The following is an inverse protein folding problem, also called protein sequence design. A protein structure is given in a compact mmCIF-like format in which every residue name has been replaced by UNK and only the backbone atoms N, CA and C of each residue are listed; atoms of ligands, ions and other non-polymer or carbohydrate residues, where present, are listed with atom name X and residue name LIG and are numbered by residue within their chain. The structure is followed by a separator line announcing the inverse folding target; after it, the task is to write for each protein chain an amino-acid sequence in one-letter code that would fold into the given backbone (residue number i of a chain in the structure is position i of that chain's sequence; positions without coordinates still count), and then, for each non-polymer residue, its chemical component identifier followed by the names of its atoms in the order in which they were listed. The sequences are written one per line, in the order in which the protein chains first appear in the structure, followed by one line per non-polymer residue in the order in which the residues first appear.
data_IF_058693297892
#
_entry.id   IF_058693297892
#
_cell.length_a   1.000
_cell.length_b   1.000
_cell.length_c   1.000
_cell.angle_alpha   90.00
_cell.angle_beta   90.00
_cell.angle_gamma   90.00
#
_symmetry.space_group_name_H-M   'P 1'
#
loop_
_entity.id
_entity.type
_entity.pdbx_description
1 polymer ?
#
# COMPACT_ATOMS: atom_id res chain seq x y z
N UNK A 1 -8.29 -6.35 15.31
CA UNK A 1 -7.20 -5.75 14.91
C UNK A 1 -8.81 -4.26 14.34
N UNK A 2 -7.51 -3.20 15.06
CA UNK A 2 -8.24 -1.92 15.19
C UNK A 2 -7.76 -1.33 13.59
N UNK A 3 -8.89 -1.00 12.65
CA UNK A 3 -8.72 -0.58 11.21
C UNK A 3 -9.08 0.60 10.47
N UNK A 4 -9.08 1.72 9.84
CA UNK A 4 -9.60 1.87 9.06
C UNK A 4 -10.49 2.02 8.02
N UNK A 5 -11.51 1.80 7.53
CA UNK A 5 -12.49 1.39 7.10
C UNK A 5 -12.87 2.26 5.66
N UNK A 6 -12.57 1.89 4.58
CA UNK A 6 -13.56 2.95 3.35
C UNK A 6 -14.43 2.24 2.68
N UNK A 7 -15.47 2.57 2.18
CA UNK A 7 -16.17 2.52 1.47
C UNK A 7 -15.82 2.96 -0.33
N UNK A 8 -15.68 1.55 -1.01
CA UNK A 8 -14.84 1.69 -2.37
C UNK A 8 -15.72 1.21 -3.14
N UNK A 9 -15.25 1.60 -5.04
CA UNK A 9 -16.02 0.56 -5.63
C UNK A 9 -14.49 0.08 -6.39
N UNK A 10 -13.97 -1.36 -6.10
CA UNK A 10 -12.87 -2.07 -6.32
C UNK A 10 -12.40 -1.68 -7.56
N UNK A 11 -13.02 -1.74 -8.85
CA UNK A 11 -12.47 -1.52 -10.17
C UNK A 11 -12.42 -0.33 -10.35
N UNK A 12 -13.09 0.30 -9.67
CA UNK A 12 -12.45 1.93 -9.78
C UNK A 12 -11.36 2.64 -9.07
N UNK A 13 -11.27 1.83 -7.89
CA UNK A 13 -10.56 2.36 -6.97
C UNK A 13 -8.89 1.63 -7.74
N UNK A 14 -8.75 0.16 -8.04
CA UNK A 14 -7.45 -0.03 -8.49
C UNK A 14 -7.52 0.91 -10.49
N UNK A 15 -8.09 0.91 -10.43
CA UNK A 15 -7.82 2.17 -12.00
C UNK A 15 -7.07 3.17 -11.49
N UNK A 16 -7.61 3.73 -10.51
CA UNK A 16 -7.32 5.23 -10.08
C UNK A 16 -6.02 4.94 -9.60
N UNK A 17 -5.22 3.99 -8.45
CA UNK A 17 -4.77 3.92 -7.77
C UNK A 17 -3.13 3.37 -9.07
N UNK A 18 -3.60 2.52 -10.19
CA UNK A 18 -3.09 2.22 -10.85
C UNK A 18 -2.31 2.93 -12.01
N UNK A 19 -3.42 4.31 -12.50
CA UNK A 19 -3.23 5.45 -13.20
C UNK A 19 -1.74 5.70 -13.02
N UNK A 20 -0.97 6.11 -14.33
CA UNK A 20 0.05 6.80 -14.66
C UNK A 20 0.59 8.23 -13.59
N UNK A 21 -0.55 9.09 -13.50
CA UNK A 21 -0.66 10.04 -12.90
C UNK A 21 -0.19 9.66 -11.11
N UNK A 22 -1.29 8.84 -10.58
CA UNK A 22 -1.46 8.62 -9.38
C UNK A 22 0.09 7.57 -9.07
N UNK A 23 0.90 6.82 -9.94
CA UNK A 23 2.30 6.42 -9.74
C UNK A 23 3.09 7.46 -9.48
N UNK A 24 3.05 8.13 -10.52
CA UNK A 24 4.46 9.23 -10.62
C UNK A 24 3.90 10.30 -9.71
N UNK A 25 3.00 10.74 -9.04
CA UNK A 25 2.88 11.57 -7.59
C UNK A 25 3.22 10.54 -6.26
N UNK A 26 2.90 9.74 -6.45
CA UNK A 26 3.87 8.96 -5.39
C UNK A 26 4.52 8.43 -5.44
N UNK A 27 5.65 8.50 -6.45
CA UNK A 27 7.06 8.07 -6.73
C UNK A 27 7.90 9.54 -6.21
N UNK A 28 7.20 10.58 -6.76
CA UNK A 28 7.26 11.93 -6.15
C UNK A 28 7.58 12.21 -4.66
N UNK A 29 6.65 11.88 -4.05
CA UNK A 29 6.07 11.95 -2.55
C UNK A 29 7.67 10.90 -1.89
N UNK A 30 7.96 10.07 -2.27
CA UNK A 30 8.77 9.04 -2.04
C UNK A 30 10.24 9.76 -2.23
N UNK A 31 10.60 10.40 -2.82
CA UNK A 31 11.73 10.81 -3.63
C UNK A 31 11.93 12.30 -2.45
N UNK A 32 10.23 12.88 -2.07
CA UNK A 32 10.86 13.59 -1.16
C UNK A 32 10.90 13.39 0.54
N UNK A 33 10.12 12.51 0.71
CA UNK A 33 10.54 11.87 1.88
C UNK A 33 11.54 11.25 2.21
N UNK A 34 12.53 10.58 1.27
CA UNK A 34 13.26 9.43 1.54
C UNK A 34 14.67 10.59 2.38
N UNK A 35 14.74 11.55 2.37
CA UNK A 35 16.29 12.33 2.71
C UNK A 35 16.27 12.83 3.93
N UNK A 36 14.55 13.01 4.85
CA UNK A 36 14.11 13.35 5.94
C UNK A 36 14.47 12.22 7.15
N UNK A 37 14.34 10.76 6.25
CA UNK A 37 14.52 9.62 7.31
C UNK A 37 15.40 9.57 8.27
N UNK A 38 15.56 9.39 9.14
CA UNK A 38 16.27 8.93 10.48
C UNK A 38 15.83 7.44 10.73
N UNK A 39 15.27 7.07 10.33
CA UNK A 39 14.61 5.21 10.41
C UNK A 39 15.33 4.46 9.46
N UNK A 40 16.29 3.59 9.24
CA UNK A 40 17.09 3.13 8.19
C UNK A 40 15.75 2.14 7.61
N UNK A 41 15.08 1.21 8.62
CA UNK A 41 14.43 0.19 7.85
C UNK A 41 13.00 0.76 7.30
N UNK A 42 12.62 1.83 8.11
CA UNK A 42 11.71 2.53 6.99
C UNK A 42 12.35 3.38 5.94
N UNK A 43 13.32 3.85 5.64
CA UNK A 43 14.39 4.53 4.42
C UNK A 43 14.69 3.02 3.54
N UNK A 44 14.70 1.76 4.11
CA UNK A 44 14.48 0.90 2.92
C UNK A 44 13.60 0.25 2.53
N UNK A 45 12.64 0.48 3.17
CA UNK A 45 11.07 -0.07 3.00
C UNK A 45 10.72 1.37 1.55
N UNK A 46 10.87 2.67 1.72
CA UNK A 46 10.65 3.49 0.95
C UNK A 46 11.49 3.04 -0.42
N UNK A 47 12.80 3.15 -0.28
CA UNK A 47 13.71 2.48 -1.12
C UNK A 47 13.07 1.19 -2.17
N UNK A 48 12.41 0.52 -1.38
CA UNK A 48 12.00 -0.74 -2.43
C UNK A 48 11.04 -0.20 -3.16
N UNK A 49 9.60 0.27 -2.07
CA UNK A 49 8.72 0.72 -3.22
C UNK A 49 9.59 2.16 -4.28
N UNK A 50 10.34 2.59 -4.04
CA UNK A 50 10.52 3.37 -5.23
C UNK A 50 10.75 3.04 -6.59
N UNK A 51 11.25 1.58 -6.35
CA UNK A 51 11.97 1.17 -7.36
C UNK A 51 10.47 0.15 -8.22
N UNK A 52 9.67 -0.56 -7.26
CA UNK A 52 8.37 -0.75 -7.79
C UNK A 52 7.88 0.33 -8.42
N UNK A 53 7.35 1.32 -7.80
CA UNK A 53 7.06 2.39 -8.25
C UNK A 53 7.61 2.82 -10.07
N UNK A 54 9.12 3.08 -10.10
CA UNK A 54 9.85 2.77 -11.35
C UNK A 54 9.85 2.17 -11.88
N UNK A 55 9.49 0.65 -11.27
CA UNK A 55 9.38 -0.72 -12.74
C UNK A 55 7.97 -0.28 -13.01
N UNK A 56 6.85 -0.33 -12.51
CA UNK A 56 4.97 0.33 -13.19
C UNK A 56 5.83 1.23 -14.28
N UNK A 57 6.26 2.45 -14.14
CA UNK A 57 6.55 3.50 -14.90
C UNK A 57 7.23 3.02 -15.82
N UNK A 58 8.23 2.14 -16.36
CA UNK A 58 9.08 2.21 -17.18
C UNK A 58 8.20 1.06 -18.18
N UNK A 59 7.52 -0.19 -17.57
CA UNK A 59 6.68 -0.38 -18.36
C UNK A 59 5.50 -1.10 -18.35
N UNK A 60 4.68 -0.36 -17.70
CA UNK A 60 3.02 0.25 -17.00
C UNK A 60 2.71 -0.93 -15.89
N UNK A 61 1.74 -0.54 -14.94
CA UNK A 61 1.17 -1.31 -14.44
C UNK A 61 1.21 -2.65 -14.33
N UNK A 62 0.39 -2.64 -15.37
CA UNK A 62 -0.14 -3.99 -16.04
C UNK A 62 0.99 -5.21 -16.78
N UNK A 63 2.04 -4.77 -16.61
CA UNK A 63 3.62 -5.58 -17.17
C UNK A 63 3.91 -5.80 -15.61
N UNK A 64 4.00 -5.01 -14.66
CA UNK A 64 3.98 -5.08 -13.28
C UNK A 64 3.44 -6.15 -12.88
N UNK A 65 1.83 -6.28 -12.52
CA UNK A 65 1.17 -7.42 -12.17
C UNK A 65 1.29 -8.52 -13.08
N UNK A 66 1.66 -8.69 -14.10
CA UNK A 66 2.01 -10.01 -14.83
C UNK A 66 3.09 -10.57 -14.78
N UNK A 67 4.20 -9.81 -14.18
CA UNK A 67 5.33 -10.28 -13.72
C UNK A 67 5.37 -10.54 -12.33
N UNK A 68 5.26 -10.15 -11.91
CA UNK A 68 5.19 -9.96 -9.93
C UNK A 68 3.79 -9.59 -9.82
N UNK A 69 3.12 -10.12 -9.33
CA UNK A 69 1.39 -9.96 -8.53
C UNK A 69 2.07 -9.62 -7.62
N UNK A 70 2.71 -9.87 -6.68
CA UNK A 70 2.89 -9.67 -5.39
C UNK A 70 3.21 -8.64 -5.10
N UNK A 71 4.48 -7.62 -6.06
CA UNK A 71 5.04 -6.58 -5.94
C UNK A 71 4.07 -5.15 -6.34
N UNK A 72 3.53 -5.48 -7.59
CA UNK A 72 2.24 -4.95 -7.91
C UNK A 72 0.89 -4.59 -6.77
N UNK A 73 0.66 -5.34 -5.96
CA UNK A 73 -0.38 -5.29 -5.21
C UNK A 73 0.23 -4.71 -3.87
N UNK A 74 1.37 -4.92 -3.40
CA UNK A 74 2.12 -4.08 -2.11
C UNK A 74 2.13 -2.38 -2.20
N UNK A 75 2.42 -2.31 -3.41
CA UNK A 75 2.54 -0.85 -4.31
C UNK A 75 1.16 -0.40 -4.78
N UNK A 76 0.50 -1.15 -5.11
CA UNK A 76 -1.56 -0.56 -4.58
C UNK A 76 -1.43 -0.12 -3.07
N UNK A 77 -1.52 -1.22 -2.54
CA UNK A 77 -1.43 -0.83 -0.86
C UNK A 77 -0.86 -0.02 -0.25
N UNK A 78 0.32 0.66 -1.02
CA UNK A 78 1.16 1.38 -0.24
C UNK A 78 0.89 2.63 -0.72
N UNK A 79 0.37 2.99 -2.44
CA UNK A 79 0.01 3.92 -2.72
C UNK A 79 -1.82 4.11 -1.93
N UNK A 80 -2.31 3.59 -1.79
CA UNK A 80 -3.49 3.31 -0.88
C UNK A 80 -3.47 4.36 0.45
N UNK A 81 -2.20 3.61 0.85
CA UNK A 81 -1.90 4.33 2.78
C UNK A 81 -1.50 5.22 2.72
N UNK A 82 -0.51 6.03 1.71
CA UNK A 82 0.03 7.05 1.40
C UNK A 82 -1.29 8.44 0.92
N UNK A 83 -1.89 7.84 -0.33
CA UNK A 83 -3.00 8.62 -0.71
C UNK A 83 -3.98 9.01 0.46
N UNK A 84 -4.45 8.33 1.00
CA UNK A 84 -5.29 8.34 2.42
C UNK A 84 -4.84 9.17 3.74
N UNK A 85 -3.56 9.06 3.55
CA UNK A 85 -2.45 9.85 4.57
C UNK A 85 -2.85 11.29 4.61
N UNK A 86 -2.10 11.63 3.27
CA UNK A 86 -1.81 13.11 2.68
C UNK A 86 -3.00 13.64 1.98
N UNK A 87 -4.02 12.49 2.39
CA UNK A 87 -5.84 12.95 1.57
C UNK A 87 -5.61 13.54 0.10
N UNK A 88 -5.36 12.82 -0.67
CA UNK A 88 -4.95 13.06 -1.99
C UNK A 88 -6.50 12.46 -2.51
N UNK A 89 -6.75 13.05 -3.61
CA UNK A 89 -7.89 12.22 -4.32
C UNK A 89 -8.34 11.01 -5.17
N UNK A 90 -9.09 10.51 -4.21
CA UNK A 90 -9.09 9.11 -4.53
C UNK A 90 -10.03 8.41 -4.55
N UNK A 91 -11.12 7.47 -5.29
CA UNK A 91 -12.56 6.96 -5.28
C UNK A 91 -12.79 6.25 -4.05
N UNK A 92 -12.35 6.77 -2.49
CA UNK A 92 -12.79 6.12 -0.89
C UNK A 92 -13.30 7.31 -0.13
N UNK A 93 -14.50 6.49 0.38
CA UNK A 93 -14.95 7.57 1.22
C UNK A 93 -14.51 6.91 2.67
N UNK A 94 -14.12 7.45 3.73
CA UNK A 94 -13.63 7.09 5.29
C UNK A 94 -15.14 6.72 5.81
N UNK A 95 -15.63 5.53 6.29
CA UNK A 95 -16.35 5.14 7.18
C UNK A 95 -15.84 4.80 8.77
N UNK A 96 -14.71 5.54 8.82
CA UNK A 96 -14.53 5.78 10.51
C UNK A 96 -13.34 4.09 10.67
N UNK A 97 -13.72 4.21 12.19
CA UNK A 97 -12.33 2.76 12.70
C UNK A 97 -13.38 1.90 13.14
N UNK A 98 -12.64 0.94 12.89
CA UNK A 98 -13.39 -0.66 13.26
C UNK A 98 -12.72 -1.47 13.96
N UNK A 99 -13.25 -2.39 14.86
CA UNK A 99 -12.68 -3.97 14.75
C UNK A 99 -13.04 -4.62 14.14
N UNK A 100 -12.03 -5.47 13.27
CA UNK A 100 -12.39 -6.39 12.64
C UNK A 100 -11.34 -8.05 12.32
N UNK A 101 -11.87 -9.16 12.20
CA UNK A 101 -10.92 -10.17 12.33
C UNK A 101 -10.50 -10.21 10.70
N UNK A 102 -9.64 -9.74 10.60
CA UNK A 102 -8.73 -9.63 9.26
C UNK A 102 -7.61 -10.77 8.90
N UNK A 103 -7.54 -11.41 10.47
CA UNK A 103 -6.55 -12.53 10.24
C UNK A 103 -6.38 -13.97 9.06
N UNK A 104 -7.59 -14.18 8.55
CA UNK A 104 -8.11 -15.12 7.79
C UNK A 104 -8.31 -13.92 6.05
N UNK A 105 -8.53 -12.89 6.15
CA UNK A 105 -8.92 -12.17 5.03
C UNK A 105 -7.61 -12.37 3.60
N UNK A 106 -8.11 -12.30 2.31
CA UNK A 106 -6.92 -11.51 1.91
C UNK A 106 -6.07 -10.55 1.49
N UNK A 107 -4.89 -10.11 1.70
CA UNK A 107 -4.17 -9.07 1.76
C UNK A 107 -3.78 -8.27 0.40
N UNK A 108 -3.72 -7.11 0.29
CA UNK A 108 -3.96 -6.42 -1.23
C UNK A 108 -5.26 -6.25 -1.62
N UNK A 109 -5.12 -5.34 -2.92
CA UNK A 109 -6.66 -5.41 -3.73
C UNK A 109 -6.74 -6.06 -4.42
N UNK A 110 -5.27 -7.13 -4.71
CA UNK A 110 -5.20 -8.08 -5.74
C UNK A 110 -5.07 -9.19 -5.22
N UNK A 111 -5.26 -9.33 -3.87
CA UNK A 111 -5.16 -10.61 -3.02
C UNK A 111 -3.88 -11.12 -3.06
N UNK A 112 -3.02 -10.58 -3.57
CA UNK A 112 -1.40 -10.97 -3.38
C UNK A 112 0.00 -10.69 -2.80
N UNK A 113 -0.66 -9.51 -1.90
CA UNK A 113 0.35 -8.62 -0.77
C UNK A 113 0.93 -9.27 0.31
N UNK A 114 2.12 -9.63 0.39
CA UNK A 114 2.77 -10.20 1.02
C UNK A 114 3.78 -9.83 1.99
N UNK A 115 3.56 -8.59 1.52
CA UNK A 115 4.47 -7.31 2.02
C UNK A 115 4.26 -7.10 4.04
N UNK A 116 5.86 -7.17 4.72
CA UNK A 116 5.61 -7.22 5.87
C UNK A 116 6.02 -5.64 6.07
N UNK A 117 5.16 -4.87 6.98
CA UNK A 117 5.50 -3.62 7.38
C UNK A 117 5.08 -2.34 6.64
N UNK A 118 5.11 -1.07 7.64
CA UNK A 118 4.09 0.15 6.81
C UNK A 118 3.21 0.03 6.59
N UNK A 119 2.09 -0.48 6.16
CA UNK A 119 0.53 -0.90 5.23
C UNK A 119 0.04 -1.83 5.56
N UNK A 120 -0.99 -2.17 5.55
CA UNK A 120 -1.72 -3.69 5.41
C UNK A 120 -2.99 -3.62 5.13
N UNK A 121 -3.79 -3.78 3.80
CA UNK A 121 -4.96 -3.68 3.38
C UNK A 121 -5.88 -4.98 3.35
N UNK A 122 -6.59 -5.21 3.51
CA UNK A 122 -7.59 -5.98 3.33
C UNK A 122 -9.05 -5.74 2.54
N UNK A 123 -9.38 -6.53 1.33
CA UNK A 123 -10.31 -6.68 1.09
C UNK A 123 -11.57 -7.44 2.18
N UNK A 124 -12.54 -6.71 2.75
CA UNK A 124 -13.63 -7.15 3.42
C UNK A 124 -14.82 -7.57 2.46
N UNK A 125 -14.85 -6.84 1.47
CA UNK A 125 -16.24 -7.55 0.47
C UNK A 125 -16.11 -6.35 -0.55
N UNK A 126 -17.03 -6.54 -1.85
CA UNK A 126 -16.85 -5.82 -3.11
C UNK A 126 -16.58 -3.89 -3.33
N UNK A 127 -17.09 -3.48 -1.81
CA UNK A 127 -17.29 -2.31 -1.71
C UNK A 127 -16.54 -1.82 -0.72
N UNK A 128 -15.81 -2.36 0.40
CA UNK A 128 -15.23 -2.27 1.53
C UNK A 128 -13.68 -2.94 1.48
N UNK A 129 -13.04 -1.70 2.24
CA UNK A 129 -11.35 -2.32 2.50
C UNK A 129 -11.22 -1.62 3.52
N UNK A 130 -10.31 -2.42 4.55
CA UNK A 130 -9.64 -1.92 5.78
C UNK A 130 -8.30 -1.86 5.39
N UNK A 131 -8.17 -0.88 6.26
CA UNK A 131 -6.53 -0.14 6.02
C UNK A 131 -5.91 -0.34 7.89
N UNK A 132 -4.60 -1.07 7.65
CA UNK A 132 -3.76 -0.60 9.09
C UNK A 132 -2.50 -0.22 8.91
N UNK A 133 -1.84 0.95 9.71
CA UNK A 133 -0.57 1.25 9.42
C UNK A 133 -0.35 0.70 10.39
N UNK A 134 0.77 0.17 10.56
CA UNK A 134 2.15 -0.47 11.09
C UNK A 134 2.98 1.19 11.92
N UNK A 135 2.49 0.97 12.78
CA UNK A 135 3.43 2.65 13.73
C UNK A 135 4.85 2.23 13.43
N UNK A 136 5.55 1.09 13.10
CA UNK A 136 6.61 0.51 13.12
C UNK A 136 6.87 -0.24 11.92
N UNK A 137 8.19 -0.27 10.92
CA UNK A 137 8.40 -1.24 10.34
C UNK A 137 9.44 -2.12 11.71
N UNK A 138 9.20 -3.18 11.66
CA UNK A 138 9.35 -4.52 12.62
C UNK A 138 11.14 -4.49 12.75
N UNK A 139 11.81 -3.68 13.44
CA UNK A 139 13.20 -4.47 13.91
C UNK A 139 12.70 -5.65 14.01
N UNK A 140 13.36 -6.28 12.93
CA UNK A 140 13.00 -8.07 13.09
C UNK A 140 14.05 -8.59 14.56
N UNK A 141 12.83 -9.24 15.90
CA UNK A 141 13.83 -10.02 16.68
C UNK A 141 14.69 -10.98 16.35
N UNK A 142 15.52 -9.70 17.25
CA UNK A 142 16.67 -10.66 17.43
C UNK A 142 16.66 -11.85 17.83
N UNK A 143 16.35 -13.19 17.58
CA UNK A 143 16.30 -14.36 18.09
C UNK A 143 17.49 -14.85 18.84
N UNK A 144 17.43 -14.48 20.66
CA UNK A 144 18.49 -15.30 20.84
C UNK A 144 18.75 -16.46 20.89
N UNK A 145 19.79 -16.84 20.41
CA UNK A 145 20.49 -18.23 20.68
C UNK A 145 22.01 -18.27 20.70
#
# INVERSE_FOLDING_TARGET
MRCACYRVDVPTLLAALSADEMIERYARNLADELPSLADRSLAQLLRRFARIAGQAMAGGFDALAASDRANADALLTDIFAVATWHRWEIPAESTGEQDLPVDELPRGLLGADVSTGGASLWLIDDQTVALARARAVDRAAVDEG
#
